data_IF_823087512574
#
_entry.id   IF_823087512574
#
_cell.length_a   1.000
_cell.length_b   1.000
_cell.length_c   1.000
_cell.angle_alpha   90.00
_cell.angle_beta   90.00
_cell.angle_gamma   90.00
#
_symmetry.space_group_name_H-M   'P 1'
#
loop_
_entity.id
_entity.type
_entity.pdbx_description
1 polymer ?
#
# COMPACT_ATOMS: atom_id res chain seq x y z
N UNK A 1 8.18 6.94 20.23
CA UNK A 1 7.72 7.85 19.73
C UNK A 1 8.55 7.99 18.59
N UNK A 2 9.86 7.46 18.98
CA UNK A 2 11.84 6.99 17.96
C UNK A 2 10.92 6.28 16.91
N UNK A 3 10.19 5.49 17.19
CA UNK A 3 10.03 4.25 15.90
C UNK A 3 8.89 5.00 14.77
N UNK A 4 8.30 6.12 15.26
CA UNK A 4 7.60 6.65 14.34
C UNK A 4 8.07 7.67 13.52
N UNK A 5 9.30 8.17 14.04
CA UNK A 5 10.40 9.08 13.46
C UNK A 5 11.06 8.42 12.35
N UNK A 6 11.74 7.28 12.71
CA UNK A 6 12.21 6.67 11.72
C UNK A 6 11.46 5.44 11.18
N UNK A 7 10.18 5.34 11.09
CA UNK A 7 9.26 4.92 10.11
C UNK A 7 8.70 6.00 9.11
N UNK A 8 8.71 7.33 9.51
CA UNK A 8 8.38 8.51 8.85
C UNK A 8 9.53 9.03 8.01
N UNK A 9 10.94 8.80 8.45
CA UNK A 9 11.89 9.11 7.63
C UNK A 9 12.60 7.96 6.68
N UNK A 10 12.17 6.83 6.83
CA UNK A 10 11.84 5.44 5.44
C UNK A 10 11.14 6.13 4.58
N UNK A 11 9.98 6.39 5.09
CA UNK A 11 8.53 7.06 4.06
C UNK A 11 9.17 8.17 3.58
N UNK A 12 9.35 9.19 3.76
CA UNK A 12 9.86 10.18 3.64
C UNK A 12 11.01 10.20 2.20
N UNK A 13 12.09 9.02 2.20
CA UNK A 13 12.67 8.68 1.25
C UNK A 13 12.37 8.35 0.02
N UNK A 14 10.97 7.72 -0.17
CA UNK A 14 10.74 7.23 -1.64
C UNK A 14 9.00 7.80 -1.72
N UNK A 15 8.01 8.17 -0.64
CA UNK A 15 7.12 8.98 -0.99
C UNK A 15 7.45 10.75 -0.99
N UNK A 16 6.98 11.19 -1.76
CA UNK A 16 7.20 12.40 -1.83
C UNK A 16 5.91 13.42 -1.34
N UNK A 17 4.96 12.90 -0.60
CA UNK A 17 4.15 13.43 0.23
C UNK A 17 4.51 14.54 1.07
N UNK A 18 3.13 15.35 1.43
CA UNK A 18 3.57 16.22 2.17
C UNK A 18 3.90 15.57 3.47
N UNK A 19 4.52 16.59 4.44
CA UNK A 19 4.91 16.46 5.98
C UNK A 19 3.46 15.56 6.97
N UNK A 20 2.71 16.21 6.73
CA UNK A 20 1.33 15.95 7.55
C UNK A 20 0.78 14.31 7.19
N UNK A 21 0.57 13.86 5.99
CA UNK A 21 0.36 13.42 5.42
C UNK A 21 1.38 12.38 5.40
N UNK A 22 2.57 12.13 5.45
CA UNK A 22 3.56 10.93 5.60
C UNK A 22 3.58 10.79 6.98
N UNK A 23 3.21 11.28 8.15
CA UNK A 23 3.11 11.27 9.56
C UNK A 23 1.89 10.63 9.88
N UNK A 24 0.46 11.22 9.04
CA UNK A 24 -0.60 10.51 9.45
C UNK A 24 -0.46 8.78 8.92
N UNK A 25 0.19 8.52 7.85
CA UNK A 25 0.53 7.03 7.17
C UNK A 25 0.83 6.73 8.05
N UNK A 26 2.21 7.10 8.26
CA UNK A 26 3.03 6.49 9.57
C UNK A 26 2.41 5.92 10.94
N UNK A 27 1.26 6.54 11.28
CA UNK A 27 0.43 6.14 12.09
C UNK A 27 -0.93 5.40 11.59
N UNK A 28 -1.37 5.60 10.55
CA UNK A 28 -2.51 4.24 10.37
C UNK A 28 -1.31 3.14 9.74
N UNK A 29 -0.40 3.15 9.75
CA UNK A 29 0.94 1.51 9.33
C UNK A 29 0.53 1.24 10.79
N UNK A 30 1.32 2.07 11.41
CA UNK A 30 1.23 1.48 13.32
C UNK A 30 -0.16 0.48 14.00
N UNK A 31 -1.18 1.35 13.32
CA UNK A 31 -2.28 1.02 13.89
C UNK A 31 -2.79 -0.20 12.94
N UNK A 32 -2.59 -0.57 12.25
CA UNK A 32 -3.22 -1.41 11.11
C UNK A 32 -2.17 -3.17 12.08
N UNK A 33 -0.88 -3.09 11.91
CA UNK A 33 -0.01 -3.76 12.51
C UNK A 33 -0.24 -3.97 13.59
N UNK A 34 -0.56 -3.17 15.13
CA UNK A 34 -0.60 -3.42 16.17
C UNK A 34 -1.86 -3.51 16.95
N UNK A 35 -3.04 -3.51 15.96
CA UNK A 35 -4.82 -4.19 15.63
C UNK A 35 -5.11 -4.64 14.93
N UNK A 36 -4.55 -4.78 13.71
CA UNK A 36 -4.65 -5.71 12.46
C UNK A 36 -6.25 -5.32 12.20
N UNK A 37 -6.48 -3.94 12.08
CA UNK A 37 -7.96 -3.76 11.89
C UNK A 37 -8.15 -2.47 10.66
N UNK A 38 -8.78 -2.75 9.44
CA UNK A 38 -8.51 -1.26 8.88
C UNK A 38 -10.21 -0.47 8.87
N UNK A 39 -10.58 -0.70 10.36
CA UNK A 39 -12.28 -0.50 10.67
C UNK A 39 -11.59 0.93 10.98
N UNK A 40 -11.73 2.23 10.34
CA UNK A 40 -11.19 3.41 10.98
C UNK A 40 -11.88 3.84 12.48
N UNK A 41 -12.79 3.28 12.41
CA UNK A 41 -13.60 3.80 13.92
C UNK A 41 -12.72 3.10 15.12
N UNK A 42 -12.61 2.10 14.99
CA UNK A 42 -11.53 0.78 15.53
C UNK A 42 -10.25 1.26 15.87
N UNK A 43 -9.85 1.78 14.68
CA UNK A 43 -8.29 2.58 14.70
C UNK A 43 -8.08 4.03 15.17
N UNK A 44 -8.70 4.34 15.31
CA UNK A 44 -8.78 6.20 15.79
C UNK A 44 -8.65 5.68 17.54
N UNK A 45 -8.69 4.59 18.04
CA UNK A 45 -8.77 4.36 19.55
C UNK A 45 -7.42 3.54 19.74
N UNK A 46 -7.26 3.18 18.61
CA UNK A 46 -5.75 1.91 19.01
C UNK A 46 -4.62 2.41 19.83
N UNK A 47 -4.44 3.66 19.35
CA UNK A 47 -2.64 4.53 19.66
C UNK A 47 -2.94 5.31 21.16
N UNK A 48 -1.64 5.52 21.99
CA UNK A 48 -2.06 6.28 22.87
C UNK A 48 -1.35 7.64 22.15
N UNK A 49 -2.17 8.48 21.57
CA UNK A 49 -1.57 9.51 20.94
C UNK A 49 -2.63 10.96 21.66
N UNK A 50 -1.67 11.85 21.96
CA UNK A 50 -2.23 13.31 22.52
C UNK A 50 -3.48 13.63 21.50
N UNK A 51 -4.45 13.38 21.12
CA UNK A 51 -5.53 13.52 20.27
C UNK A 51 -6.46 12.62 20.75
N UNK A 52 -7.75 13.39 20.45
CA UNK A 52 -9.52 12.79 20.65
C UNK A 52 -9.17 11.83 19.53
N UNK A 53 -9.85 10.63 19.95
CA UNK A 53 -10.28 9.58 18.92
C UNK A 53 -11.10 10.30 17.81
N UNK A 54 -12.07 10.62 17.95
CA UNK A 54 -12.63 11.52 16.69
C UNK A 54 -12.19 12.37 15.95
N UNK A 55 -10.93 13.42 16.29
CA UNK A 55 -10.28 14.23 15.67
C UNK A 55 -9.04 12.86 14.78
N UNK A 56 -8.72 12.15 15.43
CA UNK A 56 -7.75 11.47 14.45
C UNK A 56 -8.72 10.14 13.49
N UNK A 57 -9.95 9.99 13.34
CA UNK A 57 -10.77 9.37 12.92
C UNK A 57 -10.96 10.27 11.59
N UNK A 58 -11.63 11.89 11.62
CA UNK A 58 -11.88 12.93 10.73
C UNK A 58 -10.55 12.87 10.35
N UNK A 59 -9.02 12.54 10.86
CA UNK A 59 -7.69 12.91 9.93
C UNK A 59 -7.64 12.07 8.98
N UNK A 60 -8.08 10.66 9.06
CA UNK A 60 -7.32 9.36 8.62
C UNK A 60 -8.48 9.53 7.15
N UNK A 61 -9.93 10.08 7.92
CA UNK A 61 -10.92 10.26 6.68
C UNK A 61 -10.47 10.99 5.10
N UNK A 62 -10.03 12.12 6.03
CA UNK A 62 -9.09 13.11 5.03
C UNK A 62 -8.32 12.97 4.38
N UNK A 63 -7.10 12.21 5.09
CA UNK A 63 -5.93 11.34 4.23
C UNK A 63 -6.66 10.49 3.09
N UNK A 64 -7.04 9.87 2.97
CA UNK A 64 -8.11 8.55 1.97
C UNK A 64 -8.34 9.22 1.56
N UNK A 65 -9.47 10.41 1.30
CA UNK A 65 -10.05 11.27 0.39
C UNK A 65 -9.05 12.16 -0.42
N UNK A 66 -7.74 12.76 -0.02
CA UNK A 66 -7.15 13.74 -0.72
C UNK A 66 -5.83 13.09 -0.97
N UNK A 67 -5.62 11.93 -0.79
CA UNK A 67 -4.00 11.47 -0.79
C UNK A 67 -3.75 10.80 -1.92
N UNK A 68 -3.60 11.15 -3.26
CA UNK A 68 -3.17 10.51 -4.38
C UNK A 68 -1.96 9.13 -3.96
N UNK A 69 -2.32 7.95 -4.34
CA UNK A 69 -1.27 7.02 -4.59
C UNK A 69 -0.59 6.76 -5.51
N UNK A 70 0.66 7.58 -5.63
CA UNK A 70 1.30 7.16 -6.79
C UNK A 70 1.84 5.84 -6.44
N UNK A 71 1.90 4.69 -7.17
CA UNK A 71 1.96 3.14 -7.29
C UNK A 71 3.43 3.48 -8.08
N UNK A 72 4.07 3.83 -8.43
CA UNK A 72 5.83 3.81 -8.86
C UNK A 72 6.34 4.15 -7.70
N UNK A 73 6.09 5.25 -6.72
CA UNK A 73 6.46 5.60 -5.41
C UNK A 73 6.33 4.54 -4.84
N UNK A 74 5.27 3.73 -4.54
CA UNK A 74 4.45 2.90 -3.48
C UNK A 74 5.46 1.76 -3.92
N UNK A 75 5.87 0.92 -5.42
CA UNK A 75 6.62 0.21 -6.00
C UNK A 75 8.16 0.21 -5.40
N UNK A 76 8.47 1.87 -5.75
CA UNK A 76 10.23 1.53 -5.38
C UNK A 76 10.31 1.97 -3.77
N UNK A 77 9.25 1.92 -2.54
CA UNK A 77 9.16 2.29 -1.21
C UNK A 77 9.07 0.64 -0.72
N UNK A 78 8.87 -0.51 -1.75
CA UNK A 78 8.34 -1.90 -0.99
C UNK A 78 10.03 -2.15 -1.82
N UNK A 79 10.51 -1.89 -3.36
CA UNK A 79 11.42 -2.18 -3.81
C UNK A 79 12.81 -1.98 -2.69
N UNK A 80 13.15 -0.90 -1.85
CA UNK A 80 13.78 -0.12 -1.16
C UNK A 80 13.72 -0.72 -0.09
N UNK A 81 12.91 -1.78 0.16
CA UNK A 81 12.97 -2.06 1.77
C UNK A 81 13.67 -3.13 1.55
N UNK A 82 13.83 -4.17 0.77
CA UNK A 82 14.55 -5.23 0.44
C UNK A 82 16.19 -4.77 -0.40
N UNK A 83 16.92 -4.99 0.26
CA UNK A 83 17.76 -5.18 -0.90
C UNK A 83 18.24 -6.31 -1.86
N UNK A 84 17.41 -5.94 -2.93
CA UNK A 84 17.61 -7.26 -3.84
C UNK A 84 18.41 -6.81 -4.64
N UNK A 85 19.27 -7.86 -4.88
CA UNK A 85 20.17 -8.17 -6.13
C UNK A 85 19.75 -8.58 -7.35
N UNK A 86 18.88 -10.03 -7.08
CA UNK A 86 18.39 -10.78 -8.17
C UNK A 86 16.64 -11.01 -7.90
N UNK A 87 15.76 -10.57 -8.27
CA UNK A 87 14.46 -11.03 -8.10
C UNK A 87 13.65 -11.99 -9.03
N UNK A 88 12.93 -12.75 -8.15
CA UNK A 88 12.12 -14.18 -9.31
C UNK A 88 10.62 -13.20 -9.05
N UNK A 89 9.92 -12.79 -10.22
CA UNK A 89 8.53 -12.51 -10.18
C UNK A 89 7.60 -13.72 -10.60
N UNK A 90 6.57 -13.22 -10.02
CA UNK A 90 5.39 -13.87 -9.36
C UNK A 90 4.21 -13.23 -10.31
N UNK A 91 3.47 -13.77 -10.84
CA UNK A 91 1.95 -13.08 -11.50
C UNK A 91 0.79 -13.53 -10.46
N UNK A 92 0.04 -12.55 -10.16
CA UNK A 92 -1.39 -13.46 -9.95
C UNK A 92 -2.35 -12.41 -9.88
N UNK A 93 -4.01 -12.96 -10.20
CA UNK A 93 -4.70 -12.05 -10.43
C UNK A 93 -5.76 -12.51 -9.05
N UNK A 94 -5.92 -11.41 -8.38
CA UNK A 94 -7.55 -11.52 -7.52
C UNK A 94 -8.32 -10.75 -7.96
N UNK A 95 -9.82 -11.09 -7.42
CA UNK A 95 -10.98 -10.43 -7.57
C UNK A 95 -11.61 -10.10 -6.75
N UNK A 96 -12.07 -8.92 -6.25
CA UNK A 96 -12.69 -8.76 -4.85
C UNK A 96 -13.98 -8.23 -5.63
N UNK A 97 -14.78 -8.02 -4.55
CA UNK A 97 -16.50 -7.84 -5.10
C UNK A 97 -16.97 -6.83 -3.86
N UNK A 98 -17.06 -5.18 -4.75
CA UNK A 98 -17.82 -4.60 -3.82
C UNK A 98 -19.14 -4.73 -4.04
N UNK A 99 -19.73 -5.05 -3.22
CA UNK A 99 -21.38 -5.55 -3.52
C UNK A 99 -21.31 -6.47 -4.86
N UNK A 100 -22.01 -5.89 -5.80
CA UNK A 100 -22.33 -6.49 -7.37
C UNK A 100 -20.46 -6.01 -7.98
N UNK A 101 -20.14 -4.67 -7.87
CA UNK A 101 -18.57 -4.34 -8.87
C UNK A 101 -17.84 -5.28 -8.90
N UNK A 102 -17.04 -5.97 -9.64
CA UNK A 102 -15.95 -6.49 -9.56
C UNK A 102 -14.45 -5.70 -9.75
N UNK A 103 -13.80 -5.88 -8.82
CA UNK A 103 -12.09 -5.08 -8.59
C UNK A 103 -11.54 -6.40 -8.93
N UNK A 104 -11.09 -6.41 -10.46
CA UNK A 104 -10.05 -7.52 -10.79
C UNK A 104 -8.61 -6.75 -11.27
N UNK A 105 -8.19 -6.92 -9.87
CA UNK A 105 -6.47 -7.05 -9.72
C UNK A 105 -5.63 -8.05 -10.24
N UNK A 106 -4.95 -7.55 -11.32
CA UNK A 106 -3.33 -8.00 -12.12
C UNK A 106 -2.27 -7.53 -11.04
N UNK A 107 -1.50 -8.45 -10.46
CA UNK A 107 -0.71 -8.10 -9.17
C UNK A 107 0.28 -8.59 -9.90
N UNK A 108 1.72 -8.59 -9.77
CA UNK A 108 3.11 -8.61 -10.16
C UNK A 108 3.92 -8.42 -8.90
N UNK A 109 4.24 -9.49 -8.35
CA UNK A 109 4.54 -9.87 -7.04
C UNK A 109 6.26 -10.34 -7.36
N UNK A 110 7.49 -10.05 -5.95
CA UNK A 110 8.36 -10.53 -5.97
C UNK A 110 8.22 -12.45 -5.06
N UNK A 111 8.94 -12.93 -5.36
CA UNK A 111 9.26 -14.24 -4.59
C UNK A 111 10.35 -13.94 -3.62
N UNK A 112 10.05 -13.67 -2.26
CA UNK A 112 11.09 -13.95 -0.72
C UNK A 112 10.57 -14.83 0.04
N UNK A 113 11.65 -15.47 0.22
CA UNK A 113 11.53 -16.44 0.89
C UNK A 113 10.26 -17.55 1.57
N UNK A 114 9.99 -17.88 0.25
CA UNK A 114 8.38 -18.47 0.50
C UNK A 114 7.05 -17.68 0.35
N UNK A 115 7.33 -16.04 0.56
CA UNK A 115 6.20 -15.25 -0.04
C UNK A 115 5.95 -14.21 -0.94
N UNK A 116 4.83 -14.44 -1.21
CA UNK A 116 4.74 -13.13 -2.83
C UNK A 116 4.73 -12.01 -2.44
N UNK A 117 5.46 -10.96 -2.51
CA UNK A 117 5.64 -9.47 -1.73
C UNK A 117 4.84 -8.99 -3.30
N UNK A 118 3.88 -8.05 -3.22
CA UNK A 118 3.00 -7.16 -4.19
C UNK A 118 4.05 -6.04 -4.33
N UNK A 119 4.49 -5.56 -5.33
CA UNK A 119 4.99 -4.90 -6.06
C UNK A 119 4.49 -3.69 -6.64
N UNK A 120 3.65 -4.56 -7.82
CA UNK A 120 2.98 -3.37 -9.12
C UNK A 120 1.97 -3.69 -9.26
N UNK A 121 0.68 -3.41 -9.65
CA UNK A 121 -0.35 -3.97 -10.21
C UNK A 121 -1.24 -2.87 -10.85
N UNK A 122 -2.15 -3.43 -11.55
CA UNK A 122 -3.47 -2.79 -12.74
C UNK A 122 -4.98 -3.18 -12.12
N UNK A 123 -6.00 -2.87 -12.55
CA UNK A 123 -6.78 -2.77 -12.68
C UNK A 123 -7.78 -3.46 -13.46
N UNK A 124 -7.90 -4.13 -14.33
CA UNK A 124 -8.73 -4.98 -14.79
C UNK A 124 -10.06 -3.89 -15.50
N UNK A 125 -10.73 -3.63 -16.37
CA UNK A 125 -11.92 -3.57 -16.27
C UNK A 125 -12.61 -4.86 -17.39
N UNK A 126 -12.23 -5.97 -16.63
CA UNK A 126 -13.14 -7.10 -16.66
C UNK A 126 -13.49 -7.88 -16.23
N UNK A 127 -14.63 -8.66 -16.24
CA UNK A 127 -14.33 -9.94 -15.37
C UNK A 127 -13.51 -11.57 -15.91
N UNK A 128 -13.16 -11.87 -15.01
CA UNK A 128 -12.11 -13.10 -15.54
C UNK A 128 -10.77 -12.93 -15.56
N UNK A 129 -9.72 -13.60 -16.42
CA UNK A 129 -8.32 -13.77 -16.40
C UNK A 129 -7.70 -12.54 -17.19
N UNK A 130 -6.54 -12.62 -16.60
CA UNK A 130 -5.82 -11.31 -17.81
C UNK A 130 -5.27 -12.17 -18.65
N UNK A 131 -5.48 -10.97 -19.74
CA UNK A 131 -4.53 -11.33 -20.93
C UNK A 131 -3.07 -11.33 -21.50
N UNK A 132 -2.67 -11.53 -22.58
CA UNK A 132 -1.23 -11.67 -22.11
C UNK A 132 -0.19 -10.12 -22.46
N UNK A 133 -1.46 -9.46 -23.20
CA UNK A 133 -0.80 -8.10 -23.64
C UNK A 133 -0.77 -7.29 -22.08
N UNK A 134 -1.70 -7.52 -21.21
CA UNK A 134 -1.77 -6.72 -20.02
C UNK A 134 -0.89 -7.59 -18.99
N UNK A 135 0.02 -8.72 -19.09
CA UNK A 135 0.90 -9.57 -18.24
C UNK A 135 1.96 -9.31 -18.92
N UNK A 136 2.55 -8.47 -20.21
CA UNK A 136 3.64 -8.17 -20.86
C UNK A 136 3.47 -6.52 -20.28
N UNK A 137 2.09 -5.98 -19.87
CA UNK A 137 2.30 -4.57 -19.65
C UNK A 137 2.66 -4.51 -18.27
N UNK A 138 2.58 -5.04 -17.78
CA UNK A 138 2.87 -5.17 -16.46
C UNK A 138 4.41 -5.22 -16.34
N UNK A 139 4.36 -6.14 -17.06
CA UNK A 139 5.98 -6.51 -16.84
C UNK A 139 6.75 -5.41 -17.36
N UNK A 140 6.55 -4.88 -18.19
CA UNK A 140 7.14 -3.68 -18.86
C UNK A 140 7.55 -2.39 -17.70
N UNK A 141 6.24 -2.44 -16.99
CA UNK A 141 5.75 -1.15 -16.40
C UNK A 141 7.11 -1.14 -15.22
N UNK A 142 7.86 -2.91 -14.81
CA UNK A 142 8.44 -2.83 -13.68
C UNK A 142 10.10 -3.01 -14.67
N UNK A 143 10.51 -2.90 -15.16
CA UNK A 143 11.86 -2.84 -16.35
C UNK A 143 11.86 -1.85 -16.50
N UNK A 144 10.54 -0.72 -16.86
CA UNK A 144 11.15 0.53 -17.25
C UNK A 144 11.37 1.36 -16.25
#
# INVERSE_FOLDING_TARGET
>A
MTHLNELYLILNKSLKWNKSHLKCFALIMLVIILKQTCNLSSASKALPIKCLPQSFYRRMQRFFAGQYFDYRQISQLIFNMFSFDQVQLTLDRTNWKWGKRNINILMLAIVYRGIAIPILWTLLNKRGNSDTKERIALIQRFIA
#
